data_IF_557596891931
#
_entry.id   IF_557596891931
#
_cell.length_a   1.000
_cell.length_b   1.000
_cell.length_c   1.000
_cell.angle_alpha   90.00
_cell.angle_beta   90.00
_cell.angle_gamma   90.00
#
_symmetry.space_group_name_H-M   'P 1'
#
loop_
_entity.id
_entity.type
_entity.pdbx_description
1 polymer ?
#
# COMPACT_ATOMS: atom_id res chain seq x y z
N UNK A 1 -17.98 -10.61 -5.34
CA UNK A 1 -16.85 -10.72 -5.26
C UNK A 1 -16.21 -12.34 -5.69
N UNK A 2 -15.76 -12.36 -7.63
CA UNK A 2 -14.99 -13.86 -7.44
C UNK A 2 -13.77 -13.79 -6.81
N UNK A 3 -13.93 -14.92 -6.17
CA UNK A 3 -12.52 -14.32 -4.92
C UNK A 3 -12.23 -15.69 -5.58
N UNK A 4 -11.38 -15.17 -6.49
CA UNK A 4 -10.44 -15.63 -7.37
C UNK A 4 -8.87 -15.51 -7.07
N UNK A 5 -8.13 -16.66 -6.27
CA UNK A 5 -7.15 -16.78 -5.78
C UNK A 5 -5.85 -16.13 -7.05
N UNK A 6 -4.95 -14.80 -6.81
CA UNK A 6 -4.50 -14.77 -8.13
C UNK A 6 -2.99 -15.50 -8.08
N UNK A 7 -2.16 -15.61 -6.95
CA UNK A 7 -1.05 -16.39 -6.30
C UNK A 7 -1.41 -16.39 -4.97
N UNK A 8 -0.73 -17.80 -4.82
CA UNK A 8 -0.01 -18.19 -3.52
C UNK A 8 1.40 -18.31 -3.37
N UNK A 9 1.97 -18.71 -2.60
CA UNK A 9 2.91 -19.41 -2.26
C UNK A 9 3.11 -20.14 -0.77
N UNK A 10 4.21 -21.70 -0.77
CA UNK A 10 4.69 -21.55 0.37
C UNK A 10 5.44 -21.31 1.12
N UNK A 11 6.25 -20.20 0.71
CA UNK A 11 7.93 -19.52 1.21
C UNK A 11 7.15 -19.45 2.82
N UNK A 12 8.12 -19.51 3.23
CA UNK A 12 8.16 -18.90 4.93
C UNK A 12 8.24 -17.42 4.73
N UNK A 13 7.26 -16.68 5.01
CA UNK A 13 7.08 -15.17 5.62
C UNK A 13 7.43 -14.40 4.41
N UNK A 14 7.23 -13.26 4.68
CA UNK A 14 7.06 -12.17 3.60
C UNK A 14 7.95 -12.04 3.01
N UNK A 15 9.56 -11.89 3.39
CA UNK A 15 10.55 -11.49 2.34
C UNK A 15 10.83 -12.41 1.03
N UNK A 16 10.32 -13.84 1.45
CA UNK A 16 10.58 -14.83 0.19
C UNK A 16 9.39 -14.58 -0.65
N UNK A 17 8.28 -14.66 -0.27
CA UNK A 17 6.77 -14.45 -0.77
C UNK A 17 6.89 -13.09 -1.59
N UNK A 18 7.36 -11.86 -1.22
CA UNK A 18 7.63 -10.58 -1.99
C UNK A 18 8.32 -10.32 -3.42
N UNK A 19 9.13 -11.83 -2.99
CA UNK A 19 10.14 -11.67 -4.19
C UNK A 19 9.82 -12.65 -4.92
N UNK A 20 8.77 -13.72 -4.98
CA UNK A 20 7.97 -14.43 -5.67
C UNK A 20 6.88 -13.77 -6.38
N UNK A 21 6.14 -13.17 -5.90
CA UNK A 21 4.67 -12.04 -6.09
C UNK A 21 5.77 -11.21 -6.95
N UNK A 22 6.89 -10.75 -6.86
CA UNK A 22 7.56 -9.62 -7.81
C UNK A 22 7.82 -10.28 -9.19
N UNK A 23 8.38 -11.69 -8.94
CA UNK A 23 8.66 -12.45 -10.42
C UNK A 23 7.47 -12.96 -10.99
N UNK A 24 6.35 -13.60 -10.30
CA UNK A 24 5.19 -14.08 -10.89
C UNK A 24 4.22 -12.86 -11.56
N UNK A 25 4.60 -11.75 -11.55
CA UNK A 25 3.57 -10.45 -11.80
C UNK A 25 3.98 -9.55 -12.38
N UNK A 26 5.50 -10.10 -12.68
CA UNK A 26 6.43 -9.05 -14.00
C UNK A 26 6.35 -7.63 -13.43
N UNK A 27 6.70 -7.56 -12.09
CA UNK A 27 6.78 -6.04 -11.79
C UNK A 27 7.62 -5.46 -12.38
N UNK A 28 8.79 -5.51 -12.87
CA UNK A 28 10.07 -4.70 -13.22
C UNK A 28 10.22 -3.33 -13.37
N UNK A 29 10.29 -3.15 -11.47
CA UNK A 29 10.80 -1.83 -10.79
C UNK A 29 11.75 -1.81 -9.48
N UNK A 30 13.22 -1.79 -10.31
CA UNK A 30 14.02 -2.11 -9.31
C UNK A 30 14.70 -1.93 -7.81
N UNK A 31 13.80 -0.42 -7.92
CA UNK A 31 13.83 -0.02 -6.52
C UNK A 31 12.95 -0.75 -5.76
N UNK A 32 12.32 -1.56 -6.41
CA UNK A 32 11.71 -2.68 -4.96
C UNK A 32 12.62 -3.43 -4.15
N UNK A 33 13.59 -3.73 -4.41
CA UNK A 33 14.50 -4.44 -3.68
C UNK A 33 15.04 -4.07 -2.56
N UNK A 34 14.96 -2.37 -2.46
CA UNK A 34 15.49 -1.54 -1.81
C UNK A 34 14.06 -0.94 -0.80
N UNK A 35 13.12 -1.58 -1.10
CA UNK A 35 11.90 -0.68 0.04
C UNK A 35 12.10 -1.48 1.05
N UNK A 36 11.41 -1.32 2.20
CA UNK A 36 11.05 -1.79 3.49
C UNK A 36 9.82 -2.76 2.95
N UNK A 37 9.91 -3.54 4.42
CA UNK A 37 8.43 -4.44 4.09
C UNK A 37 6.98 -3.91 4.00
N UNK A 38 6.98 -3.12 4.62
CA UNK A 38 5.63 -2.20 4.62
C UNK A 38 4.86 -1.87 3.27
N UNK A 39 6.43 -0.59 2.48
CA UNK A 39 6.19 -0.48 1.05
C UNK A 39 6.41 -1.18 0.08
N UNK A 40 6.90 -2.76 0.22
CA UNK A 40 7.04 -3.95 -0.60
C UNK A 40 5.85 -3.91 -0.42
N UNK A 41 4.68 -4.32 0.88
CA UNK A 41 3.54 -4.84 0.62
C UNK A 41 2.65 -3.96 0.46
N UNK A 42 2.58 -2.54 -0.06
CA UNK A 42 1.69 -1.67 -0.60
C UNK A 42 1.69 -1.68 -2.27
N UNK A 43 3.38 -1.53 -2.14
CA UNK A 43 3.46 -2.20 -3.81
C UNK A 43 3.01 -2.91 -4.61
N UNK A 44 2.82 -4.14 -3.72
CA UNK A 44 2.38 -5.23 -4.83
C UNK A 44 0.71 -5.47 -4.33
N UNK A 45 0.45 -4.66 -3.66
CA UNK A 45 -1.08 -4.42 -3.69
C UNK A 45 -1.51 -3.60 -5.11
N UNK A 46 -1.44 -2.44 -4.62
CA UNK A 46 -1.66 -1.44 -5.34
C UNK A 46 -1.09 -1.73 -7.32
N UNK A 47 -0.16 -2.05 -7.43
CA UNK A 47 0.84 -2.37 -8.64
C UNK A 47 -0.50 -3.31 -9.53
N UNK A 48 -0.81 -4.17 -8.86
CA UNK A 48 -1.84 -5.22 -9.34
C UNK A 48 -3.15 -4.51 -9.99
N UNK A 49 -3.89 -3.56 -9.07
CA UNK A 49 -5.04 -2.94 -9.45
C UNK A 49 -4.84 -1.94 -10.39
N UNK A 50 -3.68 -1.38 -10.43
CA UNK A 50 -3.63 -0.52 -11.45
C UNK A 50 -2.89 -0.59 -12.76
N UNK A 51 -2.08 -1.32 -12.70
CA UNK A 51 -2.13 -2.63 -13.77
C UNK A 51 -3.33 -2.70 -14.43
N UNK A 52 -4.51 -3.17 -14.03
CA UNK A 52 -5.60 -3.27 -14.74
C UNK A 52 -6.48 -1.89 -15.32
N UNK A 53 -6.47 -0.94 -14.48
CA UNK A 53 -6.57 -0.09 -14.87
C UNK A 53 -6.40 0.99 -16.54
N UNK A 54 -5.45 0.47 -17.28
CA UNK A 54 -5.02 0.70 -19.01
C UNK A 54 -4.46 2.43 -18.46
N UNK A 55 -3.83 2.77 -17.31
CA UNK A 55 -2.78 4.06 -16.94
C UNK A 55 -2.36 4.53 -18.05
N UNK A 56 -2.41 5.65 -18.39
CA UNK A 56 -1.64 6.51 -19.36
C UNK A 56 0.05 6.38 -18.91
N UNK A 57 0.68 7.05 -19.70
CA UNK A 57 1.80 7.26 -19.81
C UNK A 57 2.30 8.04 -19.58
N UNK A 58 1.88 9.28 -18.93
CA UNK A 58 1.91 10.56 -18.50
C UNK A 58 1.26 11.21 -17.46
N UNK A 59 -0.15 11.21 -17.09
CA UNK A 59 -0.76 11.47 -15.50
C UNK A 59 -1.87 10.86 -15.94
N UNK A 60 -2.00 10.50 -14.49
CA UNK A 60 -3.39 9.45 -13.73
C UNK A 60 -4.13 10.33 -12.81
N UNK A 61 -5.06 10.70 -13.19
CA UNK A 61 -5.96 11.12 -11.91
C UNK A 61 -6.58 10.09 -10.78
N UNK A 62 -5.70 9.66 -10.21
CA UNK A 62 -6.15 8.87 -9.43
C UNK A 62 -5.59 8.76 -7.90
N UNK A 63 -6.19 9.45 -6.58
CA UNK A 63 -5.96 9.85 -5.74
C UNK A 63 -5.58 8.54 -4.80
N UNK A 64 -4.33 8.16 -4.05
CA UNK A 64 -3.73 7.11 -3.19
C UNK A 64 -4.54 7.19 -1.61
N UNK A 65 -4.97 6.64 -1.24
CA UNK A 65 -5.40 7.25 0.38
C UNK A 65 -5.00 5.61 0.98
N UNK A 66 -3.61 5.53 1.76
CA UNK A 66 -3.18 4.44 2.40
C UNK A 66 -3.75 4.95 4.20
N UNK A 67 -4.05 3.63 4.94
CA UNK A 67 -3.89 3.64 6.31
C UNK A 67 -3.51 2.72 6.89
N UNK A 68 -2.89 2.72 8.15
CA UNK A 68 -2.65 1.36 9.28
C UNK A 68 -2.97 1.72 10.89
N UNK A 69 -2.21 0.52 11.29
CA UNK A 69 -2.14 1.01 12.84
C UNK A 69 -0.51 1.03 13.53
N UNK A 70 0.58 0.52 12.55
CA UNK A 70 1.58 0.56 13.07
C UNK A 70 2.62 1.36 12.54
N UNK A 71 2.02 2.47 11.33
CA UNK A 71 3.08 3.04 11.22
C UNK A 71 3.60 2.60 10.58
N UNK A 72 5.23 3.19 10.59
CA UNK A 72 6.69 2.40 9.92
C UNK A 72 7.22 1.64 11.41
N UNK A 73 6.52 1.04 12.33
CA UNK A 73 6.81 0.68 13.46
C UNK A 73 7.88 -0.55 13.53
N UNK A 74 7.56 -1.56 12.34
CA UNK A 74 8.74 -2.59 12.31
C UNK A 74 9.94 -2.12 11.68
N UNK A 75 10.21 -1.02 10.97
CA UNK A 75 11.34 -0.16 10.01
C UNK A 75 11.43 0.65 11.48
N UNK A 76 11.45 1.22 11.94
CA UNK A 76 11.56 2.24 13.47
C UNK A 76 11.93 1.31 14.24
N UNK A 77 11.65 0.33 14.55
CA UNK A 77 12.61 -0.82 15.67
C UNK A 77 13.60 -1.61 14.92
N UNK A 78 13.69 -2.02 13.49
CA UNK A 78 14.89 -2.81 13.11
C UNK A 78 15.86 -1.24 12.94
N UNK A 79 15.68 -0.16 12.87
CA UNK A 79 16.50 0.62 12.28
C UNK A 79 17.31 1.29 13.61
N UNK A 80 16.55 1.48 15.21
CA UNK A 80 16.70 1.47 16.18
C UNK A 80 17.71 0.34 16.86
N UNK A 81 17.37 -0.56 16.20
CA UNK A 81 18.26 -1.83 16.77
C UNK A 81 19.72 -1.77 15.96
N UNK A 82 19.80 -0.72 15.09
CA UNK A 82 21.17 -0.83 14.36
C UNK A 82 22.11 0.47 15.23
N UNK A 83 21.34 1.42 15.64
CA UNK A 83 21.94 2.85 16.34
C UNK A 83 21.57 1.87 17.95
N UNK A 84 21.63 1.22 18.34
CA UNK A 84 21.79 0.74 19.69
C UNK A 84 22.90 -0.37 19.99
N UNK A 85 23.16 -1.23 18.82
CA UNK A 85 24.29 -1.95 19.11
C UNK A 85 25.48 -1.32 18.80
N UNK A 86 26.36 -0.84 19.55
CA UNK A 86 27.30 -0.02 19.54
C UNK A 86 28.81 -0.95 19.10
N UNK A 87 28.83 -2.10 19.19
CA UNK A 87 29.64 -2.88 18.91
C UNK A 87 29.73 -3.18 16.81
N UNK A 88 28.11 -3.07 16.66
CA UNK A 88 28.08 -3.10 15.15
C UNK A 88 27.17 -2.05 14.33
N UNK A 89 27.90 -0.77 15.53
CA UNK A 89 26.78 0.63 14.63
C UNK A 89 26.66 0.58 13.16
N UNK A 90 25.57 0.80 12.83
CA UNK A 90 25.86 0.94 10.77
C UNK A 90 24.22 1.32 10.69
N UNK A 91 24.34 2.81 11.41
CA UNK A 91 22.70 3.37 10.98
C UNK A 91 22.30 3.66 9.56
N UNK A 92 21.78 3.21 8.66
CA UNK A 92 21.41 3.40 7.33
C UNK A 92 21.09 4.43 6.79
N UNK A 93 21.43 5.89 6.20
CA UNK A 93 20.46 6.48 5.47
C UNK A 93 19.46 6.28 4.89
N UNK A 94 19.57 4.92 3.74
CA UNK A 94 18.54 4.23 3.17
C UNK A 94 17.50 3.90 3.90
N UNK A 95 17.08 2.57 4.78
CA UNK A 95 16.74 2.55 5.47
C UNK A 95 16.18 3.38 6.39
N UNK A 96 16.89 4.39 7.05
CA UNK A 96 16.09 5.95 7.96
C UNK A 96 14.95 6.43 6.45
N UNK A 97 14.86 6.64 5.40
CA UNK A 97 13.82 7.09 4.99
C UNK A 97 12.71 6.43 4.87
N UNK A 98 12.75 5.17 5.17
CA UNK A 98 11.26 4.13 5.61
C UNK A 98 10.73 4.20 6.85
N UNK A 99 11.46 4.72 7.93
CA UNK A 99 10.89 5.27 9.20
C UNK A 99 9.88 6.29 8.93
N UNK A 100 9.41 6.88 7.64
CA UNK A 100 8.06 7.50 7.40
C UNK A 100 7.02 6.62 6.33
N UNK A 101 6.00 6.18 7.04
CA UNK A 101 4.86 5.43 6.27
C UNK A 101 4.65 5.66 5.20
N UNK A 102 4.64 7.19 4.95
CA UNK A 102 4.04 7.99 3.69
C UNK A 102 5.23 7.99 2.59
N UNK A 103 6.64 7.00 3.11
CA UNK A 103 7.13 6.90 1.62
C UNK A 103 6.53 5.58 0.62
N UNK A 104 5.58 4.70 1.06
CA UNK A 104 4.88 3.64 0.05
C UNK A 104 3.99 4.40 -0.63
N UNK A 105 3.41 5.39 -0.68
CA UNK A 105 2.62 6.49 -1.54
C UNK A 105 3.45 6.88 -2.58
N UNK A 106 4.67 7.68 -2.11
CA UNK A 106 6.03 8.08 -2.93
C UNK A 106 6.00 6.91 -4.16
N UNK A 107 6.27 5.65 -3.29
CA UNK A 107 6.87 4.81 -4.59
C UNK A 107 5.96 4.30 -5.63
N UNK A 108 4.35 4.34 -5.09
CA UNK A 108 3.41 3.47 -5.66
C UNK A 108 3.54 4.71 -6.92
N UNK A 109 3.01 6.37 -6.31
CA UNK A 109 2.78 7.52 -7.08
C UNK A 109 3.85 7.50 -8.11
N UNK A 110 5.20 7.88 -8.08
CA UNK A 110 6.24 7.82 -9.11
C UNK A 110 5.85 6.31 -9.82
N UNK A 111 5.77 5.14 -9.67
CA UNK A 111 5.26 4.04 -10.66
C UNK A 111 4.65 4.09 -11.75
N UNK A 112 2.71 4.40 -10.87
CA UNK A 112 2.33 4.64 -11.45
C UNK A 112 1.75 6.03 -12.03
N UNK A 113 2.87 7.25 -12.23
CA UNK A 113 2.42 8.28 -12.55
C UNK A 113 1.16 9.19 -11.64
N UNK A 114 1.03 8.82 -10.82
CA UNK A 114 -0.58 9.46 -9.95
C UNK A 114 0.13 10.90 -9.36
N UNK A 115 -0.72 11.91 -9.52
CA UNK A 115 -0.46 13.46 -9.89
C UNK A 115 -1.98 13.96 -8.72
N UNK A 116 -2.61 12.77 -8.58
CA UNK A 116 -3.71 13.56 -7.73
C UNK A 116 -3.30 13.47 -5.96
N UNK A 117 -4.29 13.51 -5.13
CA UNK A 117 -4.20 13.57 -3.84
C UNK A 117 -3.67 12.49 -3.32
N UNK A 118 -2.08 12.60 -2.68
CA UNK A 118 -1.56 11.16 -1.72
C UNK A 118 -1.61 11.54 -0.21
N UNK A 119 -1.90 10.65 0.16
CA UNK A 119 -2.69 10.57 1.88
C UNK A 119 -2.21 9.15 2.55
N UNK A 120 -1.34 9.46 3.84
CA UNK A 120 -1.28 8.24 4.81
C UNK A 120 -1.43 8.55 6.10
N UNK A 121 -2.61 7.71 6.46
CA UNK A 121 -3.40 7.91 7.85
C UNK A 121 -2.85 6.80 8.80
N UNK A 122 -2.81 6.95 10.16
CA UNK A 122 -2.71 6.59 11.18
C UNK A 122 -4.43 6.43 11.92
N UNK A 123 -4.98 5.26 12.25
CA UNK A 123 -5.84 4.55 12.78
C UNK A 123 -5.69 3.25 14.01
N UNK A 124 -5.96 3.77 14.94
CA UNK A 124 -6.14 2.12 16.26
C UNK A 124 -6.59 1.11 15.37
N UNK A 125 -7.98 1.21 14.22
CA UNK A 125 -8.35 0.12 13.98
C UNK A 125 -8.70 0.75 12.58
N UNK A 126 -9.39 -0.62 11.94
CA UNK A 126 -9.84 -0.05 10.36
C UNK A 126 -11.17 0.83 10.71
N UNK A 127 -11.33 2.05 9.87
CA UNK A 127 -12.04 2.97 9.87
C UNK A 127 -13.20 2.81 8.65
N UNK A 128 -13.68 1.82 7.92
CA UNK A 128 -14.50 2.18 6.93
C UNK A 128 -15.26 2.88 7.09
N UNK A 129 -15.66 3.75 7.97
CA UNK A 129 -16.25 5.35 7.68
C UNK A 129 -15.49 6.35 7.16
N UNK A 130 -14.85 6.40 7.86
CA UNK A 130 -13.36 7.98 7.62
C UNK A 130 -13.69 6.95 5.35
N UNK A 131 -12.96 6.05 5.28
CA UNK A 131 -13.11 6.16 4.45
C UNK A 131 -14.21 6.07 3.29
N UNK A 132 -15.28 5.80 3.35
CA UNK A 132 -16.40 5.95 2.72
C UNK A 132 -16.05 7.52 2.20
N UNK A 133 -16.28 8.06 3.90
CA UNK A 133 -17.01 9.71 3.54
C UNK A 133 -15.53 10.81 2.80
N UNK A 134 -14.40 10.13 2.81
CA UNK A 134 -13.28 10.84 2.41
C UNK A 134 -13.13 10.36 1.07
N UNK A 135 -13.35 9.33 0.39
CA UNK A 135 -13.21 8.84 -0.96
C UNK A 135 -14.15 9.91 -1.73
N UNK A 136 -15.75 9.49 -1.07
CA UNK A 136 -16.44 10.42 -1.75
C UNK A 136 -16.09 11.95 -1.43
N UNK A 137 -15.57 12.75 -0.67
CA UNK A 137 -15.60 13.58 -0.56
C UNK A 137 -14.47 14.34 -1.70
N UNK A 138 -13.27 13.53 -1.82
CA UNK A 138 -12.21 13.86 -3.11
C UNK A 138 -13.10 13.63 -4.39
N UNK A 139 -13.75 12.53 -4.54
CA UNK A 139 -14.76 12.13 -5.83
C UNK A 139 -15.87 14.05 -6.34
N UNK A 140 -16.36 13.86 -5.02
CA UNK A 140 -17.67 15.17 -5.39
C UNK A 140 -16.87 16.02 -5.56
N UNK A 141 -15.96 16.93 -4.31
CA UNK A 141 -15.26 17.64 -4.85
C UNK A 141 -14.19 17.78 -5.77
N UNK A 142 -14.63 16.70 -6.95
CA UNK A 142 -13.68 17.42 -8.28
C UNK A 142 -12.58 17.02 -8.28
N UNK A 143 -11.46 16.72 -6.86
CA UNK A 143 -10.37 16.64 -6.77
C UNK A 143 -9.49 15.77 -7.66
N UNK A 144 -10.66 14.41 -7.62
CA UNK A 144 -10.04 13.52 -8.27
C UNK A 144 -10.95 12.19 -8.76
N UNK A 145 -11.27 11.67 -9.84
CA UNK A 145 -12.16 11.17 -11.01
C UNK A 145 -11.90 9.50 -9.88
N UNK A 146 -11.14 8.90 -9.33
CA UNK A 146 -10.68 7.75 -8.93
C UNK A 146 -9.93 7.65 -7.19
N UNK A 147 -9.98 7.00 -6.91
CA UNK A 147 -9.60 6.59 -5.68
C UNK A 147 -9.18 5.37 -5.34
N UNK A 148 -7.95 5.42 -5.52
CA UNK A 148 -6.86 4.05 -5.05
C UNK A 148 -7.38 4.11 -3.12
N UNK A 149 -7.60 3.10 -2.21
CA UNK A 149 -7.87 3.40 -0.96
C UNK A 149 -6.96 1.82 -0.56
N UNK A 150 -6.51 1.67 0.75
CA UNK A 150 -6.08 0.64 1.27
C UNK A 150 -5.95 0.76 2.53
N UNK A 151 -5.92 -0.17 3.68
CA UNK A 151 -5.42 -1.10 4.73
C UNK A 151 -4.01 -1.80 4.52
N UNK A 152 -2.85 -1.24 5.27
CA UNK A 152 -2.03 -1.96 5.04
C UNK A 152 -0.87 -2.11 6.27
N UNK A 153 -1.14 -3.37 7.04
CA UNK A 153 -0.47 -3.30 8.18
C UNK A 153 0.73 -4.28 7.88
N UNK A 154 1.79 -4.06 8.68
CA UNK A 154 3.17 -5.29 8.55
C UNK A 154 3.93 -4.36 9.81
N UNK A 155 3.46 -5.87 11.37
CA UNK A 155 4.02 -5.46 12.06
C UNK A 155 4.61 -6.93 13.06
N UNK A 156 6.09 -6.90 13.23
CA UNK A 156 6.89 -7.88 13.80
C UNK A 156 6.21 -9.63 12.98
N UNK A 157 6.15 -9.66 11.69
CA UNK A 157 6.31 -10.67 10.63
C UNK A 157 4.20 -10.56 10.47
N UNK A 158 3.73 -10.31 11.05
CA UNK A 158 2.08 -9.89 11.07
C UNK A 158 2.23 -8.94 9.95
N UNK A 159 1.29 -9.60 8.64
CA UNK A 159 1.38 -8.36 7.76
C UNK A 159 -0.35 -8.73 7.00
N UNK A 160 -0.61 -7.53 6.55
CA UNK A 160 -1.86 -8.15 5.55
C UNK A 160 -2.49 -6.60 4.79
N UNK A 161 -2.36 -6.35 3.56
CA UNK A 161 -2.81 -5.88 3.13
C UNK A 161 -4.26 -5.63 2.14
N UNK A 162 -5.56 -4.96 2.79
CA UNK A 162 -7.05 -5.61 1.98
C UNK A 162 -6.80 -3.53 0.80
N UNK A 163 -6.70 -3.99 -0.19
CA UNK A 163 -6.95 -2.98 -0.96
C UNK A 163 -7.91 -2.77 -2.72
N UNK A 164 -8.91 -1.27 -2.71
CA UNK A 164 -9.83 -1.69 -3.45
C UNK A 164 -9.88 0.12 -3.75
N UNK A 165 -10.34 -0.53 -5.93
CA UNK A 165 -10.16 0.66 -6.81
C UNK A 165 -11.80 1.32 -6.58
N UNK A 166 -11.98 2.67 -6.60
CA UNK A 166 -13.37 3.26 -6.26
C UNK A 166 -13.16 4.53 -7.50
N UNK A 167 -14.28 4.28 -8.28
CA UNK A 167 -14.56 5.00 -9.54
C UNK A 167 -15.83 5.29 -9.52
N UNK A 168 -16.55 6.46 -10.33
CA UNK A 168 -17.94 6.72 -10.86
C UNK A 168 -18.04 5.75 -11.67
N UNK A 169 -17.80 5.20 -12.36
CA UNK A 169 -17.94 3.96 -13.50
C UNK A 169 -17.50 2.12 -12.86
N UNK A 170 -17.21 2.31 -11.69
CA UNK A 170 -16.95 0.37 -11.28
C UNK A 170 -18.22 0.43 -10.96
N UNK A 171 -17.72 -1.37 -11.40
CA UNK A 171 -18.78 -2.17 -11.25
C UNK A 171 -19.41 -2.59 -9.87
N UNK A 172 -18.71 -1.60 -8.64
CA UNK A 172 -19.05 -2.55 -7.23
C UNK A 172 -19.36 -1.09 -6.59
N UNK A 173 -20.86 -0.88 -6.18
CA UNK A 173 -21.35 -0.37 -4.87
C UNK A 173 -20.36 0.06 -4.02
N UNK A 174 -20.10 1.79 -3.94
CA UNK A 174 -19.44 2.31 -2.91
C UNK A 174 -20.28 2.22 -1.67
N UNK A 175 -20.03 0.90 -0.82
CA UNK A 175 -20.63 0.87 0.60
C UNK A 175 -20.07 0.82 1.91
N UNK A 176 -20.41 1.34 2.76
CA UNK A 176 -20.16 0.69 4.10
C UNK A 176 -19.88 -1.27 4.09
N UNK A 177 -20.94 -1.55 3.96
CA UNK A 177 -20.98 -3.21 3.68
C UNK A 177 -20.13 -3.74 2.77
N UNK A 178 -19.54 -3.47 1.71
CA UNK A 178 -18.89 -3.93 0.72
C UNK A 178 -17.28 -3.53 1.52
N UNK A 179 -17.00 -2.29 1.96
CA UNK A 179 -15.83 -2.24 2.36
C UNK A 179 -15.53 -2.86 3.45
N UNK A 180 -16.72 -3.26 4.30
CA UNK A 180 -16.45 -3.81 5.54
C UNK A 180 -15.65 -5.38 5.10
N UNK A 181 -16.73 -6.25 3.77
CA UNK A 181 -16.81 -7.31 3.57
C UNK A 181 -15.29 -7.43 2.66
N UNK A 182 -14.72 -6.70 1.84
CA UNK A 182 -13.58 -6.31 1.50
C UNK A 182 -12.25 -6.86 2.75
N UNK A 183 -12.03 -5.94 3.58
CA UNK A 183 -11.36 -5.93 4.74
C UNK A 183 -11.54 -7.20 5.80
N UNK A 184 -12.36 -8.14 5.64
CA UNK A 184 -12.84 -9.00 7.17
C UNK A 184 -12.86 -10.67 6.00
N UNK A 185 -11.91 -10.46 5.08
CA UNK A 185 -11.95 -11.48 3.91
C UNK A 185 -10.57 -11.56 3.83
#
# INVERSE_FOLDING_TARGET
MDETEVFSSATDGFTAFSKEAYKNFEINYPKFFKMDNLSKLAFLGADLLLKKQGLNATDNDIALILANKSSSLDTDATYQETIADKENYFPSPAVFVYTLPNICIGEISIKHKLYAENSFFIFEDFNPKFLKEYSEFLIQSKKTTQVLWGWVEYFKKDYQATMYLISKEGKQVHSLENITKIYTQ
#
